data_IF_415022049638
#
_entry.id   IF_415022049638
#
_cell.length_a   1.000
_cell.length_b   1.000
_cell.length_c   1.000
_cell.angle_alpha   90.00
_cell.angle_beta   90.00
_cell.angle_gamma   90.00
#
_symmetry.space_group_name_H-M   'P 1'
#
loop_
_entity.id
_entity.type
_entity.pdbx_description
1 polymer ?
#
# COMPACT_ATOMS: atom_id res chain seq x y z
N UNK A 1 47.80 -34.71 10.66
CA UNK A 1 47.02 -33.76 11.77
C UNK A 1 47.32 -32.57 10.61
N UNK A 2 46.37 -32.19 9.78
CA UNK A 2 45.85 -31.42 8.70
C UNK A 2 45.43 -30.01 9.49
N UNK A 3 46.01 -28.77 9.37
CA UNK A 3 45.19 -27.38 10.38
C UNK A 3 44.49 -26.64 9.53
N UNK A 4 43.45 -26.58 10.22
CA UNK A 4 42.05 -25.53 9.46
C UNK A 4 42.69 -24.45 9.09
N UNK A 5 42.84 -23.66 7.94
CA UNK A 5 42.99 -22.28 8.07
C UNK A 5 41.48 -21.49 7.60
N UNK A 6 41.74 -20.81 8.56
CA UNK A 6 39.97 -19.80 8.56
C UNK A 6 40.01 -18.65 7.39
N UNK A 7 38.77 -18.69 7.44
CA UNK A 7 38.37 -17.70 6.33
C UNK A 7 38.67 -15.83 6.25
N UNK A 8 39.38 -15.47 7.70
CA UNK A 8 39.75 -14.41 7.96
C UNK A 8 41.51 -14.02 7.29
N UNK A 9 42.22 -14.39 6.74
CA UNK A 9 43.16 -15.19 6.48
C UNK A 9 43.61 -14.21 4.54
N UNK A 10 42.77 -14.22 4.24
CA UNK A 10 42.40 -13.74 2.70
C UNK A 10 42.47 -12.51 2.58
N UNK A 11 42.53 -11.44 3.58
CA UNK A 11 42.09 -10.37 3.17
C UNK A 11 42.93 -9.44 3.52
N UNK A 12 44.31 -9.91 2.99
CA UNK A 12 45.87 -9.06 4.09
C UNK A 12 46.71 -9.06 2.85
N UNK A 13 46.29 -8.93 1.45
CA UNK A 13 47.72 -8.57 0.52
C UNK A 13 46.77 -7.81 -0.94
N UNK A 14 46.31 -6.44 -0.64
CA UNK A 14 46.44 -5.06 -2.27
C UNK A 14 46.69 -4.61 -1.57
N UNK A 15 47.52 -3.77 -1.16
CA UNK A 15 47.66 -1.92 -1.10
C UNK A 15 49.19 -1.30 -1.24
N UNK A 16 50.07 -1.00 -2.28
CA UNK A 16 50.56 0.00 -2.53
C UNK A 16 50.55 0.54 -3.84
N UNK A 17 50.07 2.06 -4.30
CA UNK A 17 50.84 3.09 -4.99
C UNK A 17 50.79 3.08 -5.75
N UNK A 18 50.32 4.31 -6.48
CA UNK A 18 50.72 5.42 -7.35
C UNK A 18 50.34 6.50 -6.60
N UNK A 19 50.54 7.66 -6.61
CA UNK A 19 50.10 8.60 -7.02
C UNK A 19 50.28 9.51 -7.90
N UNK A 20 49.56 10.39 -8.28
CA UNK A 20 49.36 11.22 -9.53
C UNK A 20 48.69 12.17 -9.19
N UNK A 21 49.23 13.45 -9.30
CA UNK A 21 48.51 15.10 -8.79
C UNK A 21 47.86 15.73 -10.30
N UNK A 22 47.15 16.00 -9.91
CA UNK A 22 46.42 17.02 -10.99
C UNK A 22 45.44 17.34 -11.76
N UNK A 23 44.66 17.57 -11.47
CA UNK A 23 43.46 19.21 -12.06
C UNK A 23 42.34 19.08 -11.76
N UNK A 24 42.34 20.50 -10.78
CA UNK A 24 40.57 20.47 -10.88
C UNK A 24 40.20 21.19 -11.60
N UNK A 25 38.75 21.20 -12.34
CA UNK A 25 37.58 21.81 -12.82
C UNK A 25 36.77 22.05 -11.56
N UNK A 26 36.57 23.60 -11.50
CA UNK A 26 35.40 23.94 -11.01
C UNK A 26 34.00 23.63 -11.38
N UNK A 27 33.27 23.42 -10.80
CA UNK A 27 31.85 23.93 -11.79
C UNK A 27 30.62 23.31 -10.84
N UNK A 28 30.16 24.08 -9.72
CA UNK A 28 28.80 23.17 -8.97
C UNK A 28 27.89 22.00 -9.95
N UNK A 29 27.86 20.63 -9.86
CA UNK A 29 26.55 20.06 -10.02
C UNK A 29 26.28 19.96 -8.63
N UNK A 30 24.95 20.48 -8.46
CA UNK A 30 24.24 19.97 -6.70
C UNK A 30 23.61 18.63 -7.30
N UNK A 31 24.69 17.68 -6.11
CA UNK A 31 24.31 16.40 -5.97
C UNK A 31 22.57 16.25 -5.26
N UNK A 32 21.53 16.08 -6.33
CA UNK A 32 20.60 16.02 -5.67
C UNK A 32 20.53 14.39 -4.93
N UNK A 33 20.57 14.76 -3.89
CA UNK A 33 20.43 14.10 -3.02
C UNK A 33 19.68 12.99 -2.90
N UNK A 34 20.16 11.72 -2.85
CA UNK A 34 19.68 10.46 -2.81
C UNK A 34 18.41 10.28 -2.06
N UNK A 35 17.32 9.98 -2.86
CA UNK A 35 16.13 9.97 -1.74
C UNK A 35 15.74 9.14 -0.50
N UNK A 36 15.40 9.86 0.67
CA UNK A 36 15.81 9.61 1.99
C UNK A 36 14.29 9.37 2.46
N UNK A 37 13.56 8.48 1.21
CA UNK A 37 12.33 7.78 1.36
C UNK A 37 12.67 6.61 1.99
N UNK A 38 12.13 6.05 2.97
CA UNK A 38 12.16 4.97 3.56
C UNK A 38 11.85 3.87 2.87
N UNK A 39 12.71 2.63 2.49
CA UNK A 39 12.28 1.31 2.28
C UNK A 39 11.04 0.81 2.44
N UNK A 40 10.14 0.22 2.02
CA UNK A 40 9.17 -1.06 2.99
C UNK A 40 10.23 -1.83 4.15
N UNK A 41 9.90 -1.62 4.83
CA UNK A 41 10.92 -2.54 5.94
C UNK A 41 10.53 -4.23 5.26
N UNK A 42 11.87 -4.72 5.57
CA UNK A 42 11.69 -6.19 5.00
C UNK A 42 10.52 -7.25 5.94
N UNK A 43 10.59 -8.43 5.42
CA UNK A 43 9.54 -9.11 6.33
C UNK A 43 10.18 -9.54 7.08
N UNK A 44 9.60 -9.60 8.75
CA UNK A 44 9.99 -10.30 9.44
C UNK A 44 9.64 -11.80 9.83
N UNK A 45 8.88 -12.51 8.60
CA UNK A 45 8.27 -13.83 9.62
C UNK A 45 8.26 -14.23 8.00
N UNK A 46 7.42 -15.54 8.20
CA UNK A 46 7.23 -16.49 7.10
C UNK A 46 6.31 -15.89 6.63
N UNK A 47 5.62 -14.61 6.35
CA UNK A 47 4.49 -14.13 5.77
C UNK A 47 4.83 -14.04 4.43
N UNK A 48 3.97 -14.35 3.72
CA UNK A 48 4.29 -13.87 1.78
C UNK A 48 4.23 -13.25 1.46
N UNK A 49 3.41 -11.81 2.28
CA UNK A 49 2.84 -10.79 1.68
C UNK A 49 2.96 -9.81 2.97
N UNK A 50 2.84 -8.80 3.36
CA UNK A 50 2.73 -7.56 4.62
C UNK A 50 0.95 -7.63 4.28
N UNK A 51 0.49 -8.09 5.66
CA UNK A 51 -0.61 -7.06 6.52
C UNK A 51 -0.59 -6.00 6.73
N UNK A 52 -1.65 -5.27 6.22
CA UNK A 52 -1.57 -4.00 6.82
C UNK A 52 -3.30 -3.26 7.00
N UNK A 53 -3.55 -2.24 7.89
CA UNK A 53 -4.88 -1.49 7.72
C UNK A 53 -5.18 -0.77 7.24
N UNK A 54 -6.34 -0.43 6.32
CA UNK A 54 -6.66 1.17 6.09
C UNK A 54 -6.88 1.98 6.69
N UNK A 55 -6.46 3.22 7.19
CA UNK A 55 -7.16 3.49 8.29
C UNK A 55 -8.62 3.98 8.47
N UNK A 56 -9.82 4.07 7.05
CA UNK A 56 -11.03 4.01 7.11
C UNK A 56 -11.81 2.99 8.24
N UNK A 57 -11.02 1.95 8.28
CA UNK A 57 -11.56 1.36 9.62
C UNK A 57 -11.83 1.81 10.73
N UNK A 58 -11.46 2.50 10.72
CA UNK A 58 -10.99 3.52 12.35
C UNK A 58 -11.89 5.22 12.00
N UNK A 59 -12.40 5.00 11.24
CA UNK A 59 -13.03 6.30 10.69
C UNK A 59 -13.64 7.33 11.29
N UNK A 60 -14.08 6.74 12.58
CA UNK A 60 -14.69 7.75 13.71
C UNK A 60 -13.73 7.71 15.21
N UNK A 61 -12.38 7.47 14.98
CA UNK A 61 -11.51 7.22 16.06
C UNK A 61 -10.44 8.57 15.83
N UNK A 62 -9.68 8.76 16.76
CA UNK A 62 -8.75 10.10 16.45
C UNK A 62 -7.99 8.97 16.05
N UNK A 63 -6.19 9.98 15.43
CA UNK A 63 -5.57 9.28 15.08
C UNK A 63 -4.40 8.38 16.14
N UNK A 64 -4.16 8.77 16.93
CA UNK A 64 -3.69 8.64 18.17
C UNK A 64 -4.71 6.76 18.48
N UNK A 65 -6.15 7.10 18.76
CA UNK A 65 -6.73 6.07 18.97
C UNK A 65 -6.31 4.83 18.12
N UNK A 66 -6.99 5.51 16.76
CA UNK A 66 -6.24 4.29 15.49
C UNK A 66 -4.81 3.42 15.34
N UNK A 67 -3.68 4.69 15.83
CA UNK A 67 -2.11 4.03 15.57
C UNK A 67 -2.52 3.09 17.18
N UNK A 68 -3.09 2.74 18.28
CA UNK A 68 -3.23 2.29 18.96
C UNK A 68 -4.08 0.96 18.77
N UNK A 69 -4.81 1.28 18.22
CA UNK A 69 -5.58 -0.44 18.10
C UNK A 69 -5.37 -0.87 16.52
N UNK A 70 -4.39 -0.32 15.64
CA UNK A 70 -3.67 -1.21 15.02
C UNK A 70 -2.61 -1.80 15.41
N UNK A 71 -1.84 -0.89 16.55
CA UNK A 71 -0.48 -2.04 17.23
C UNK A 71 -1.67 -3.12 18.07
N UNK A 72 -2.39 -2.92 18.06
CA UNK A 72 -3.23 -3.86 19.39
C UNK A 72 -3.40 -5.14 18.49
N UNK A 73 -3.80 -4.92 16.75
CA UNK A 73 -3.91 -6.22 16.45
C UNK A 73 -2.47 -6.89 15.38
N UNK A 74 -1.52 -6.22 16.14
CA UNK A 74 -0.46 -6.57 15.45
C UNK A 74 0.02 -6.27 14.52
N UNK A 75 -0.88 -5.26 13.38
CA UNK A 75 -0.50 -5.20 12.26
C UNK A 75 0.81 -3.87 12.80
N UNK A 76 1.45 -3.25 11.27
CA UNK A 76 2.79 -3.06 11.16
C UNK A 76 2.83 -1.56 10.29
N UNK A 77 1.65 -1.61 9.48
CA UNK A 77 1.42 -0.93 7.97
C UNK A 77 0.06 -0.65 7.84
N UNK A 78 0.02 0.82 7.45
CA UNK A 78 -0.90 1.31 8.17
C UNK A 78 -1.62 2.64 6.70
N UNK A 79 -2.60 2.53 5.50
CA UNK A 79 -2.93 3.51 4.55
C UNK A 79 -3.29 4.74 5.29
N UNK A 80 -3.23 5.99 5.32
CA UNK A 80 -3.90 7.51 5.86
C UNK A 80 -4.73 7.70 4.83
N UNK A 81 -6.46 7.22 5.32
CA UNK A 81 -7.32 8.51 4.92
C UNK A 81 -7.46 9.51 5.39
N UNK A 82 -7.98 10.82 4.92
CA UNK A 82 -8.41 12.54 5.17
C UNK A 82 -9.03 12.25 6.76
N UNK A 83 -9.46 11.66 7.48
CA UNK A 83 -9.97 11.51 8.94
C UNK A 83 -9.00 11.66 9.79
N UNK A 84 -8.17 10.48 9.24
CA UNK A 84 -6.51 10.64 10.51
C UNK A 84 -5.03 11.84 9.79
N UNK A 85 -5.40 12.05 8.65
CA UNK A 85 -4.75 12.85 8.09
C UNK A 85 -4.99 14.15 6.65
N UNK A 86 -5.71 14.76 7.50
CA UNK A 86 -6.46 15.97 6.16
C UNK A 86 -5.73 16.54 4.95
N UNK A 87 -6.30 16.14 4.11
CA UNK A 87 -5.64 16.78 2.94
C UNK A 87 -5.06 17.97 2.72
N UNK A 88 -6.03 18.78 3.06
CA UNK A 88 -5.69 20.28 3.56
C UNK A 88 -4.77 20.63 4.86
N UNK A 89 -4.16 19.51 5.05
CA UNK A 89 -3.03 19.96 6.41
C UNK A 89 -1.84 20.75 5.53
N UNK A 90 -0.74 21.35 6.37
CA UNK A 90 0.60 21.92 6.07
C UNK A 90 1.41 20.99 6.22
N UNK A 91 2.44 20.77 5.47
CA UNK A 91 3.55 19.93 5.55
C UNK A 91 4.04 19.53 7.11
N UNK A 92 4.13 20.76 7.72
CA UNK A 92 4.73 20.65 9.27
C UNK A 92 3.78 19.77 9.84
N UNK A 93 2.52 19.74 9.65
CA UNK A 93 1.20 19.22 10.50
C UNK A 93 1.19 17.55 9.67
N UNK A 94 1.00 17.27 8.37
CA UNK A 94 1.60 16.05 7.56
C UNK A 94 3.11 15.71 8.25
N UNK A 95 3.73 16.52 8.73
CA UNK A 95 5.26 15.65 9.23
C UNK A 95 4.98 14.92 10.76
N UNK A 96 4.19 16.30 11.34
CA UNK A 96 4.38 15.98 12.57
C UNK A 96 3.16 14.68 12.94
N UNK A 97 2.37 14.57 11.82
CA UNK A 97 1.37 13.08 12.29
C UNK A 97 2.05 11.94 11.53
N UNK A 98 2.90 11.98 10.70
CA UNK A 98 3.63 10.94 10.14
C UNK A 98 4.89 10.32 11.53
N UNK A 99 5.50 11.46 12.45
CA UNK A 99 6.31 11.16 13.23
C UNK A 99 5.38 10.60 14.52
N UNK A 100 4.21 11.06 14.58
CA UNK A 100 3.42 9.99 16.15
C UNK A 100 3.04 8.56 14.76
N UNK A 101 3.08 8.03 14.03
CA UNK A 101 2.96 6.78 13.27
C UNK A 101 4.46 6.20 13.41
N UNK A 102 5.24 7.18 12.94
CA UNK A 102 6.71 6.30 13.38
C UNK A 102 6.92 5.53 15.29
N UNK A 103 6.45 7.05 15.82
CA UNK A 103 6.44 7.07 17.20
C UNK A 103 5.88 5.73 17.72
N UNK A 104 4.53 5.15 17.05
CA UNK A 104 3.67 4.10 17.55
C UNK A 104 4.45 2.48 17.33
N UNK A 105 5.52 3.13 16.34
CA UNK A 105 6.36 1.58 15.81
C UNK A 105 5.75 1.15 14.47
N UNK A 106 4.68 1.96 14.12
CA UNK A 106 4.02 1.61 12.55
C UNK A 106 4.76 1.96 11.54
N UNK A 107 4.62 1.93 10.30
CA UNK A 107 5.08 2.25 8.98
C UNK A 107 3.32 2.60 8.13
N UNK A 108 3.77 4.40 8.20
CA UNK A 108 2.66 4.53 7.07
C UNK A 108 3.18 4.42 4.82
N UNK A 109 2.47 3.58 4.71
CA UNK A 109 2.56 2.74 3.29
C UNK A 109 2.30 4.08 2.25
N UNK A 110 0.50 4.14 2.56
CA UNK A 110 0.27 4.89 1.55
C UNK A 110 -0.99 6.22 1.94
N UNK A 111 -1.54 7.27 0.94
CA UNK A 111 -2.31 7.64 1.60
C UNK A 111 -3.36 7.13 0.14
N UNK A 112 -4.40 7.47 1.16
CA UNK A 112 -5.89 7.20 0.24
C UNK A 112 -6.92 6.61 1.18
N UNK A 113 -8.17 6.40 0.67
CA UNK A 113 -8.47 6.56 -0.86
C UNK A 113 -8.80 7.85 -1.05
N UNK A 114 -7.82 8.62 -2.05
CA UNK A 114 -8.30 9.67 -2.12
C UNK A 114 -8.91 10.21 -3.69
N UNK A 115 -10.01 11.04 -3.49
CA UNK A 115 -10.46 11.49 -5.26
C UNK A 115 -9.68 12.83 -5.89
N UNK A 116 -9.52 12.31 -6.79
CA UNK A 116 -9.34 13.28 -7.97
C UNK A 116 -10.01 13.76 -8.92
N UNK A 117 -10.83 14.70 -8.92
CA UNK A 117 -12.11 15.03 -9.65
C UNK A 117 -11.46 16.26 -10.39
N UNK A 118 -10.24 16.84 -10.07
CA UNK A 118 -9.61 18.09 -10.68
C UNK A 118 -8.28 18.15 -10.81
N UNK A 119 -7.38 18.58 -12.06
CA UNK A 119 -6.18 19.02 -12.06
C UNK A 119 -5.48 19.31 -10.66
N UNK A 120 -6.18 20.13 -9.85
CA UNK A 120 -5.50 20.81 -8.43
C UNK A 120 -5.79 19.85 -7.74
N UNK A 121 -6.91 19.19 -7.67
CA UNK A 121 -6.67 17.85 -6.68
C UNK A 121 -5.83 16.87 -7.26
N UNK A 122 -5.43 16.76 -8.09
CA UNK A 122 -4.01 15.77 -8.94
C UNK A 122 -2.87 16.28 -8.25
N UNK A 123 -2.55 17.71 -8.42
CA UNK A 123 -1.43 18.19 -7.72
C UNK A 123 -1.21 18.29 -6.67
N UNK A 124 -2.65 18.57 -5.47
CA UNK A 124 -2.43 17.98 -3.96
C UNK A 124 -2.60 16.98 -3.50
N UNK A 125 -2.86 15.82 -4.27
CA UNK A 125 -2.57 14.72 -3.71
C UNK A 125 -1.45 14.08 -4.05
N UNK A 126 -0.40 14.63 -5.16
CA UNK A 126 1.11 14.13 -4.89
C UNK A 126 1.86 14.88 -3.94
N UNK A 127 1.51 16.89 -3.90
CA UNK A 127 2.04 17.49 -3.20
C UNK A 127 1.98 16.39 -1.43
N UNK A 128 1.11 16.67 -0.88
CA UNK A 128 0.39 15.64 0.12
C UNK A 128 1.26 14.55 0.00
N UNK A 129 1.56 13.36 -0.70
CA UNK A 129 1.88 12.35 -0.63
C UNK A 129 3.48 12.58 -0.31
N UNK A 130 4.28 13.25 -1.28
CA UNK A 130 5.65 13.78 -1.43
C UNK A 130 5.57 14.23 0.01
N UNK A 131 5.00 14.85 1.12
CA UNK A 131 5.07 15.97 2.45
C UNK A 131 5.32 14.67 3.22
N UNK A 132 4.46 14.04 3.21
CA UNK A 132 4.10 12.20 3.77
C UNK A 132 5.17 11.44 4.10
N UNK A 133 5.77 11.82 2.57
CA UNK A 133 7.26 11.14 2.15
C UNK A 133 6.83 9.15 1.99
N UNK A 134 5.37 9.02 1.64
CA UNK A 134 5.04 7.58 0.94
C UNK A 134 5.38 7.30 -0.63
N UNK A 135 5.43 6.50 -0.53
CA UNK A 135 5.67 6.04 -2.55
C UNK A 135 4.11 5.39 -3.22
N UNK A 136 3.10 5.44 -2.31
CA UNK A 136 1.93 4.98 -2.47
C UNK A 136 0.61 6.12 -2.60
N UNK A 137 -0.08 6.64 -3.64
CA UNK A 137 -1.12 6.81 -3.40
C UNK A 137 -2.39 5.53 -3.55
N UNK A 138 -3.10 5.47 -3.10
CA UNK A 138 -4.51 5.01 -2.93
C UNK A 138 -5.61 6.02 -3.53
N UNK A 139 -6.11 5.98 -5.02
CA UNK A 139 -6.81 7.08 -5.76
C UNK A 139 -7.75 6.67 -6.31
N UNK A 140 -8.63 7.44 -6.70
CA UNK A 140 -10.01 7.54 -7.51
C UNK A 140 -9.60 8.92 -8.57
N UNK A 141 -8.77 8.84 -9.61
CA UNK A 141 -8.62 10.24 -10.29
C UNK A 141 -9.82 9.65 -11.28
N UNK A 142 -10.48 11.01 -11.69
CA UNK A 142 -11.66 11.28 -13.20
C UNK A 142 -10.71 10.71 -14.49
N UNK A 143 -11.30 9.99 -15.05
CA UNK A 143 -10.75 9.12 -16.59
C UNK A 143 -9.82 10.61 -17.42
N UNK A 144 -10.30 11.43 -17.32
CA UNK A 144 -9.71 12.30 -18.25
C UNK A 144 -8.63 13.17 -17.58
N UNK A 145 -8.37 12.76 -16.15
CA UNK A 145 -6.90 12.97 -15.35
C UNK A 145 -6.09 12.40 -15.80
N UNK A 146 -6.53 10.78 -16.13
CA UNK A 146 -5.31 9.78 -16.00
C UNK A 146 -4.34 10.39 -16.97
N UNK A 147 -4.10 11.28 -17.57
CA UNK A 147 -2.66 11.36 -18.56
C UNK A 147 -2.04 12.59 -17.70
N UNK A 148 -2.78 13.53 -17.21
CA UNK A 148 -1.90 14.18 -16.15
C UNK A 148 -1.66 13.35 -14.74
N UNK A 149 -1.73 12.48 -14.04
CA UNK A 149 -1.39 11.28 -13.24
C UNK A 149 -0.19 10.86 -13.67
N UNK A 150 -0.20 9.99 -15.40
CA UNK A 150 0.80 9.85 -15.53
C UNK A 150 2.22 10.74 -15.53
N UNK A 151 1.65 11.76 -15.67
CA UNK A 151 3.19 12.82 -15.55
C UNK A 151 3.41 13.10 -14.35
N UNK A 152 2.45 13.06 -13.32
CA UNK A 152 2.81 13.40 -12.30
C UNK A 152 4.12 11.97 -11.43
N UNK A 153 3.26 10.83 -11.60
CA UNK A 153 3.37 9.33 -11.15
C UNK A 153 5.32 9.42 -11.29
N UNK A 154 5.62 9.84 -12.84
CA UNK A 154 6.97 10.59 -13.54
C UNK A 154 7.57 11.26 -12.74
N UNK A 155 6.94 12.01 -12.52
CA UNK A 155 7.76 13.36 -11.66
C UNK A 155 8.31 13.64 -10.02
N UNK A 156 7.13 13.08 -9.63
CA UNK A 156 7.15 12.94 -8.11
C UNK A 156 7.81 11.29 -7.70
N UNK A 157 8.28 10.60 -8.91
CA UNK A 157 8.72 9.26 -8.48
C UNK A 157 7.17 7.93 -7.12
N UNK A 158 6.37 8.93 -7.53
CA UNK A 158 5.12 8.20 -6.26
C UNK A 158 4.17 7.26 -7.95
N UNK A 159 3.55 6.09 -6.86
CA UNK A 159 3.00 5.19 -7.74
C UNK A 159 1.30 5.70 -7.51
N UNK A 160 0.46 5.43 -8.22
CA UNK A 160 -0.97 5.38 -7.91
C UNK A 160 -1.70 4.18 -8.42
N UNK A 161 -2.54 3.77 -7.38
CA UNK A 161 -3.23 2.53 -6.82
C UNK A 161 -4.45 3.20 -7.26
N UNK A 162 -5.08 2.44 -8.28
CA UNK A 162 -6.36 2.96 -8.71
C UNK A 162 -7.62 2.46 -8.00
N UNK A 163 -7.97 2.85 -7.28
CA UNK A 163 -9.22 1.88 -6.38
C UNK A 163 -10.14 1.35 -6.95
N UNK A 164 -11.01 0.12 -7.06
CA UNK A 164 -12.08 0.13 -7.47
C UNK A 164 -13.04 -0.08 -6.68
N UNK A 165 -14.08 0.15 -6.60
CA UNK A 165 -15.56 0.52 -6.02
C UNK A 165 -16.56 -0.87 -6.47
N UNK A 166 -17.78 -0.79 -6.42
CA UNK A 166 -18.54 -1.85 -6.54
C UNK A 166 -19.44 -1.45 -7.68
N UNK A 167 -20.33 -2.03 -8.52
CA UNK A 167 -21.55 -1.92 -9.87
C UNK A 167 -21.53 -1.02 -9.53
N UNK A 168 -22.03 -0.21 -7.95
CA UNK A 168 -23.08 0.81 -7.77
C UNK A 168 -22.50 1.72 -7.89
N UNK A 169 -20.93 1.94 -8.50
CA UNK A 169 -20.11 3.51 -8.36
C UNK A 169 -19.85 3.81 -9.55
N UNK A 170 -19.82 4.76 -10.36
CA UNK A 170 -19.70 5.77 -11.28
C UNK A 170 -18.39 5.24 -12.17
N UNK A 171 -17.50 5.87 -11.18
CA UNK A 171 -16.05 5.51 -11.62
C UNK A 171 -15.44 4.42 -10.84
N UNK A 172 -14.85 3.15 -12.52
CA UNK A 172 -13.91 1.88 -11.64
C UNK A 172 -15.18 1.10 -11.05
N UNK A 173 -15.95 0.97 -11.21
CA UNK A 173 -16.80 -0.24 -10.82
C UNK A 173 -16.50 -1.54 -10.97
N UNK A 174 -15.12 -1.63 -11.55
CA UNK A 174 -14.64 -3.48 -11.37
C UNK A 174 -13.21 -2.86 -11.69
N UNK A 175 -12.56 -4.47 -11.24
CA UNK A 175 -10.61 -4.17 -11.16
C UNK A 175 -10.97 -4.52 -12.88
N UNK A 176 -11.62 -4.88 -13.50
CA UNK A 176 -11.56 -4.88 -15.29
C UNK A 176 -11.41 -3.52 -16.06
N UNK A 177 -12.27 -2.63 -15.39
CA UNK A 177 -12.35 -1.30 -15.80
C UNK A 177 -10.56 -0.59 -15.74
N UNK A 178 -10.74 -0.88 -14.17
CA UNK A 178 -9.80 0.10 -13.58
C UNK A 178 -8.35 -0.61 -14.62
N UNK A 179 -8.19 -1.90 -14.88
CA UNK A 179 -6.90 -2.28 -16.02
C UNK A 179 -7.22 -1.64 -17.13
N UNK A 180 -8.40 -1.67 -17.91
CA UNK A 180 -8.24 -1.16 -18.87
C UNK A 180 -8.27 0.63 -19.00
N UNK A 181 -8.25 0.95 -18.47
CA UNK A 181 -8.36 2.41 -17.86
C UNK A 181 -6.13 3.00 -18.05
N UNK A 182 -5.70 1.95 -17.06
CA UNK A 182 -4.28 1.88 -16.77
C UNK A 182 -3.32 1.04 -17.27
N UNK A 183 -3.77 -0.20 -18.18
CA UNK A 183 -2.80 -1.09 -18.78
C UNK A 183 -1.55 -0.49 -19.84
N UNK A 184 -1.93 0.52 -20.46
CA UNK A 184 -0.95 1.23 -21.46
C UNK A 184 -0.02 2.59 -20.84
N UNK A 185 -0.66 2.97 -19.35
CA UNK A 185 0.02 3.77 -19.02
C UNK A 185 1.82 3.42 -18.29
N UNK A 186 1.89 4.48 -17.47
CA UNK A 186 3.43 3.64 -16.99
C UNK A 186 2.81 2.78 -15.82
N UNK A 187 3.70 2.26 -15.78
CA UNK A 187 3.84 1.16 -14.54
C UNK A 187 3.56 1.34 -12.98
N UNK A 188 4.02 2.48 -12.93
CA UNK A 188 3.59 3.30 -11.24
C UNK A 188 1.98 3.60 -11.44
N UNK A 189 1.14 3.73 -12.44
CA UNK A 189 -0.06 3.53 -12.13
C UNK A 189 -1.01 1.70 -12.63
N UNK A 190 -1.14 1.46 -11.63
CA UNK A 190 -1.97 0.35 -11.31
C UNK A 190 -3.55 0.09 -10.54
N UNK A 191 -3.26 -1.19 -9.85
CA UNK A 191 -4.81 -1.42 -9.18
C UNK A 191 -4.32 -1.85 -7.78
N UNK A 192 -5.12 -0.57 -6.94
CA UNK A 192 -5.50 -1.08 -6.26
C UNK A 192 -7.21 -1.93 -6.05
N UNK A 193 -6.95 -3.71 -5.90
CA UNK A 193 -8.64 -4.35 -5.82
C UNK A 193 -8.68 -4.02 -4.50
N UNK A 194 -10.04 -4.01 -4.62
CA UNK A 194 -11.01 -3.96 -2.90
C UNK A 194 -11.81 -5.22 -3.49
N UNK A 195 -11.70 -6.29 -2.64
CA UNK A 195 -11.88 -7.62 -3.03
C UNK A 195 -13.31 -7.75 -2.35
N UNK A 196 -13.74 -6.66 -1.51
CA UNK A 196 -15.39 -6.72 -1.61
C UNK A 196 -16.33 -6.35 -2.20
N UNK A 197 -15.70 -5.31 -2.75
CA UNK A 197 -16.15 -4.42 -3.87
C UNK A 197 -16.31 -5.24 -4.56
N UNK A 198 -15.26 -5.99 -5.57
CA UNK A 198 -15.12 -6.62 -6.60
C UNK A 198 -15.81 -7.85 -6.48
N UNK A 199 -16.19 -8.90 -5.45
CA UNK A 199 -17.48 -9.56 -4.58
C UNK A 199 -18.42 -9.04 -5.21
N UNK A 200 -18.85 -7.56 -4.47
CA UNK A 200 -20.15 -7.51 -4.69
C UNK A 200 -20.49 -7.11 -5.78
N UNK A 201 -19.60 -6.85 -6.67
CA UNK A 201 -20.11 -7.14 -8.20
C UNK A 201 -19.82 -7.91 -9.14
N UNK A 202 -20.24 -9.48 -8.40
CA UNK A 202 -20.49 -10.33 -9.14
C UNK A 202 -19.02 -11.37 -9.62
N UNK A 203 -17.89 -10.79 -9.36
CA UNK A 203 -16.64 -11.22 -9.95
C UNK A 203 -16.15 -11.64 -8.69
N UNK A 204 -15.34 -12.83 -8.95
CA UNK A 204 -14.67 -13.77 -7.99
C UNK A 204 -12.98 -12.71 -7.85
N UNK A 205 -13.05 -12.34 -7.05
CA UNK A 205 -11.31 -11.66 -6.43
C UNK A 205 -10.47 -12.26 -6.64
N UNK A 206 -10.35 -13.52 -6.61
CA UNK A 206 -9.25 -14.53 -6.78
C UNK A 206 -9.20 -14.67 -8.45
N UNK A 207 -10.18 -14.55 -8.88
CA UNK A 207 -9.57 -14.48 -10.82
C UNK A 207 -9.43 -13.05 -10.75
N UNK A 208 -9.54 -11.91 -10.35
CA UNK A 208 -9.39 -10.60 -10.60
C UNK A 208 -7.42 -10.37 -10.27
N UNK A 209 -7.19 -10.64 -9.30
CA UNK A 209 -6.04 -10.63 -8.88
C UNK A 209 -5.10 -11.37 -9.84
N UNK A 210 -5.65 -12.72 -10.30
CA UNK A 210 -4.20 -13.44 -11.13
C UNK A 210 -4.78 -12.87 -12.17
N UNK A 211 -5.70 -12.50 -12.55
CA UNK A 211 -5.91 -11.40 -14.38
C UNK A 211 -5.45 -10.33 -14.29
N UNK A 212 -4.75 -9.45 -13.56
CA UNK A 212 -4.54 -8.33 -13.55
C UNK A 212 -3.39 -7.89 -12.39
N UNK A 213 -2.14 -9.06 -12.21
CA UNK A 213 -1.17 -9.58 -11.47
C UNK A 213 -0.64 -8.22 -11.85
N UNK A 214 0.18 -7.64 -12.79
CA UNK A 214 0.66 -7.38 -14.00
C UNK A 214 1.06 -6.19 -13.62
N UNK A 215 -0.05 -5.20 -13.06
CA UNK A 215 -0.38 -4.33 -12.98
C UNK A 215 -1.16 -4.16 -10.91
N UNK A 216 -1.32 -4.95 -10.01
CA UNK A 216 -1.62 -5.59 -8.72
C UNK A 216 -0.75 -4.49 -7.90
N UNK A 217 -1.12 -3.13 -7.44
CA UNK A 217 -0.01 -2.31 -6.66
C UNK A 217 -0.33 -2.46 -5.07
N UNK A 218 -1.97 -2.48 -4.64
CA UNK A 218 -2.30 -2.63 -3.57
C UNK A 218 -3.58 -3.43 -3.62
N UNK A 219 -3.92 -3.69 -1.96
CA UNK A 219 -5.43 -4.47 -2.11
C UNK A 219 -6.01 -3.74 -0.83
N UNK A 220 -7.19 -4.03 -0.47
CA UNK A 220 -7.70 -4.10 0.52
C UNK A 220 -9.07 -5.10 0.80
N UNK A 221 -8.40 -6.03 1.58
CA UNK A 221 -9.17 -6.86 2.32
C UNK A 221 -10.04 -7.07 3.06
N UNK A 222 -11.27 -7.63 2.66
CA UNK A 222 -12.52 -7.22 3.47
C UNK A 222 -13.34 -8.57 2.86
N UNK A 223 -14.27 -9.17 3.61
CA UNK A 223 -15.35 -9.62 3.49
C UNK A 223 -16.64 -9.59 3.35
N UNK A 224 -18.08 -10.43 2.76
CA UNK A 224 -19.25 -9.73 2.50
C UNK A 224 -19.87 -10.93 2.62
N UNK A 225 -21.30 -10.16 2.94
CA UNK A 225 -22.15 -11.25 3.05
C UNK A 225 -23.29 -11.58 2.22
N UNK A 226 -22.95 -10.63 0.84
CA UNK A 226 -23.27 -11.92 -0.61
C UNK A 226 -22.65 -10.95 -1.36
N UNK A 227 -22.66 -11.59 -2.71
CA UNK A 227 -22.19 -11.70 -3.77
C UNK A 227 -22.93 -10.54 -5.16
N UNK A 228 -23.80 -9.46 -4.07
CA UNK A 228 -24.27 -9.09 -4.80
C UNK A 228 -24.50 -7.37 -4.36
N UNK A 229 -24.63 -6.15 -4.49
CA UNK A 229 -24.78 -4.96 -4.45
C UNK A 229 -24.94 -4.60 -3.17
N UNK A 230 -26.31 -5.39 -2.81
CA UNK A 230 -26.76 -6.02 -1.42
C UNK A 230 -25.97 -6.16 -0.50
N UNK A 231 -24.70 -6.84 -0.41
CA UNK A 231 -23.56 -7.32 0.00
C UNK A 231 -23.26 -5.87 1.37
N UNK A 232 -22.58 -6.45 2.77
CA UNK A 232 -22.73 -5.59 3.74
C UNK A 232 -21.03 -6.53 3.98
N UNK A 233 -20.23 -5.68 4.58
CA UNK A 233 -18.81 -5.96 4.97
C UNK A 233 -19.19 -7.26 6.31
N UNK A 234 -18.53 -7.79 6.52
CA UNK A 234 -18.66 -9.12 7.63
C UNK A 234 -17.42 -9.24 8.20
N UNK A 235 -16.76 -9.93 8.94
CA UNK A 235 -15.71 -10.70 9.47
C UNK A 235 -15.11 -11.57 8.89
N UNK A 236 -13.82 -11.60 8.40
CA UNK A 236 -13.07 -12.35 7.07
C UNK A 236 -13.77 -13.65 7.55
N UNK A 237 -14.36 -15.00 7.12
CA UNK A 237 -14.46 -16.07 7.11
C UNK A 237 -15.90 -15.98 7.34
N UNK A 238 -16.90 -15.09 8.11
CA UNK A 238 -18.35 -15.60 7.67
C UNK A 238 -18.49 -14.67 6.60
N UNK A 239 -18.28 -14.86 5.44
CA UNK A 239 -18.81 -13.95 4.29
C UNK A 239 -19.04 -15.26 3.41
N UNK A 240 -19.02 -14.52 1.80
CA UNK A 240 -19.23 -15.41 0.85
C UNK A 240 -17.81 -15.61 0.09
N UNK A 241 -16.84 -14.88 -0.01
CA UNK A 241 -15.19 -14.86 -0.76
C UNK A 241 -14.77 -15.75 -0.21
N UNK A 242 -14.38 -16.98 -0.82
CA UNK A 242 -13.32 -18.03 -1.10
C UNK A 242 -11.79 -17.34 -0.64
N UNK A 243 -11.42 -16.92 0.92
CA UNK A 243 -10.26 -16.23 0.89
C UNK A 243 -9.10 -17.45 1.03
N UNK A 244 -9.43 -18.41 1.20
CA UNK A 244 -8.26 -19.18 0.79
C UNK A 244 -7.67 -19.36 -0.25
N UNK A 245 -8.74 -19.34 -1.62
CA UNK A 245 -8.30 -19.31 -3.09
C UNK A 245 -7.79 -18.24 -2.79
N UNK A 246 -7.92 -17.33 -2.60
CA UNK A 246 -7.83 -15.81 -2.59
C UNK A 246 -5.83 -15.38 -2.14
N UNK A 247 -5.61 -16.05 -0.90
CA UNK A 247 -4.60 -16.18 -0.22
C UNK A 247 -3.58 -16.77 -1.09
N UNK A 248 -4.32 -18.22 -1.69
CA UNK A 248 -3.34 -19.32 -2.42
C UNK A 248 -2.79 -18.35 -3.96
N UNK A 249 -4.14 -17.64 -4.06
CA UNK A 249 -3.67 -16.78 -5.42
C UNK A 249 -2.76 -16.37 -5.28
N UNK A 250 -2.77 -15.08 -4.46
CA UNK A 250 -1.83 -13.99 -3.97
C UNK A 250 -0.12 -14.62 -3.85
N UNK A 251 -0.21 -15.83 -3.18
CA UNK A 251 1.04 -16.73 -3.26
C UNK A 251 1.63 -16.73 -4.40
N UNK A 252 0.54 -17.49 -5.25
CA UNK A 252 0.98 -17.97 -6.39
C UNK A 252 1.61 -16.71 -7.83
N UNK A 253 0.95 -15.60 -7.88
CA UNK A 253 1.36 -14.42 -8.33
C UNK A 253 2.81 -13.94 -7.95
N UNK A 254 3.21 -14.47 -6.59
CA UNK A 254 3.75 -13.58 -6.27
C UNK A 254 4.01 -12.30 -5.06
N UNK A 255 2.65 -12.64 -4.81
CA UNK A 255 2.29 -10.83 -4.55
C UNK A 255 3.41 -10.21 -3.13
N UNK A 256 3.45 -9.14 -3.31
CA UNK A 256 4.78 -9.17 -1.96
C UNK A 256 4.51 -7.44 -1.73
N UNK A 257 3.24 -6.82 -2.22
CA UNK A 257 3.63 -5.49 -1.39
C UNK A 257 2.19 -5.71 -0.15
N UNK A 258 1.53 -4.95 0.03
CA UNK A 258 0.84 -4.47 1.15
C UNK A 258 -0.86 -4.90 1.24
N UNK A 259 -1.41 -6.03 1.77
CA UNK A 259 -2.87 -6.29 2.06
C UNK A 259 -3.39 -5.75 3.19
N UNK A 260 -4.33 -4.35 2.76
CA UNK A 260 -4.56 -4.06 3.82
C UNK A 260 -6.20 -4.30 4.21
N UNK A 261 -6.35 -4.53 5.63
CA UNK A 261 -7.64 -4.94 5.92
C UNK A 261 -8.51 -3.28 6.19
N UNK A 262 -9.65 -3.15 5.12
CA UNK A 262 -10.71 -2.49 5.34
C UNK A 262 -11.93 -2.43 5.89
N UNK A 263 -12.43 -2.72 7.05
CA UNK A 263 -13.66 -3.05 7.56
C UNK A 263 -14.40 -2.12 8.18
N UNK A 264 -15.64 -2.56 7.32
CA UNK A 264 -16.65 -1.25 7.11
C UNK A 264 -18.03 -1.26 8.16
N UNK A 265 -17.86 -2.23 9.38
CA UNK A 265 -18.84 -2.80 9.65
C UNK A 265 -18.80 -2.09 11.42
N UNK A 266 -19.75 -2.25 12.26
CA UNK A 266 -19.89 -1.25 13.39
C UNK A 266 -18.40 -0.55 13.35
N UNK A 267 -18.80 0.78 13.13
CA UNK A 267 -17.94 1.76 13.35
C UNK A 267 -17.41 2.22 14.26
N UNK A 268 -18.54 2.38 14.96
CA UNK A 268 -18.11 2.75 16.62
C UNK A 268 -17.56 1.97 17.36
N UNK A 269 -17.67 0.43 16.97
CA UNK A 269 -17.08 -0.58 17.45
C UNK A 269 -16.18 -1.53 16.48
N UNK A 270 -15.12 -0.80 15.76
CA UNK A 270 -14.95 -2.16 14.70
C UNK A 270 -13.73 -3.08 15.42
N UNK A 271 -12.92 -3.15 16.68
CA UNK A 271 -11.64 -3.63 16.93
C UNK A 271 -11.68 -4.97 16.94
N UNK A 272 -13.36 -5.89 17.81
CA UNK A 272 -13.16 -7.21 17.45
C UNK A 272 -13.64 -7.69 16.74
N UNK A 273 -14.00 -7.13 15.36
CA UNK A 273 -14.41 -7.81 13.88
C UNK A 273 -13.21 -7.32 13.36
N UNK A 274 -12.27 -6.91 13.72
CA UNK A 274 -10.99 -6.68 12.56
C UNK A 274 -10.09 -7.43 13.30
N UNK A 275 -10.27 -7.55 14.83
CA UNK A 275 -9.15 -8.97 15.20
C UNK A 275 -9.51 -9.91 14.90
N UNK A 276 -10.89 -10.35 14.83
CA UNK A 276 -11.16 -11.73 14.30
C UNK A 276 -10.84 -12.06 12.77
N UNK A 277 -10.86 -10.84 11.89
CA UNK A 277 -10.54 -10.76 10.51
C UNK A 277 -9.08 -11.19 10.14
N UNK A 278 -8.51 -10.15 10.88
CA UNK A 278 -6.55 -10.92 11.28
C UNK A 278 -6.58 -12.09 11.12
N UNK A 279 -6.70 -12.57 12.81
CA UNK A 279 -6.48 -13.79 13.13
C UNK A 279 -6.84 -15.01 11.81
N UNK A 280 -8.17 -14.71 11.34
CA UNK A 280 -8.71 -15.70 10.69
C UNK A 280 -7.33 -15.62 9.44
N UNK A 281 -7.40 -14.42 8.72
CA UNK A 281 -6.11 -14.36 7.92
C UNK A 281 -4.96 -14.88 7.83
N UNK A 282 -4.92 -14.61 9.11
CA UNK A 282 -3.16 -15.32 9.78
C UNK A 282 -3.40 -16.80 9.52
N UNK A 283 -4.62 -17.07 10.16
CA UNK A 283 -4.69 -18.65 10.23
C UNK A 283 -4.90 -19.57 8.77
N UNK A 284 -5.10 -18.91 7.62
CA UNK A 284 -4.97 -19.33 6.12
C UNK A 284 -3.49 -19.04 6.16
N UNK A 285 -2.65 -18.09 6.33
CA UNK A 285 -1.63 -18.12 5.55
C UNK A 285 -0.63 -18.90 6.15
N UNK A 286 -1.01 -19.52 7.98
CA UNK A 286 0.25 -20.44 8.34
C UNK A 286 -0.19 -21.53 7.75
N UNK A 287 -1.79 -21.71 7.02
CA UNK A 287 -1.30 -23.26 6.48
C UNK A 287 -1.93 -23.34 5.04
N UNK A 288 -1.07 -22.79 4.69
CA UNK A 288 -0.81 -22.97 2.78
C UNK A 288 0.53 -22.14 2.42
#
# INVERSE_FOLDING_TARGET
MADKQTRRDVLKLAGTGIIAAGLKPAIGAEQIGASTYPSVPARTGKEKFNLGLASYTFRKFTTEQTLAMTKRLGLKFIGFKDFHMPLNSTPEQIQATVAKVKEAGLFLYACGVIYMKTEAQVQQAFDYAKAAGVKMIVGVPNYELLALVEKKVKEYDIKVAVHNHGADFPLYPSPAIVYEKVKDLDKRIGLCIDVGHTQRAGIDPSEAVEKFADRLLDLHLKDESSATTEGTTVEMGRGVIDLVKLMRTLEKIGYSNIASFEFEKDESDPLAGVAESVGYTRGILACI
#
